data_IF_592393384723
#
_entry.id   IF_592393384723
#
_cell.length_a   1.000
_cell.length_b   1.000
_cell.length_c   1.000
_cell.angle_alpha   90.00
_cell.angle_beta   90.00
_cell.angle_gamma   90.00
#
_symmetry.space_group_name_H-M   'P 1'
#
loop_
_entity.id
_entity.type
_entity.pdbx_description
1 polymer ?
#
# COMPACT_ATOMS: atom_id res chain seq x y z
N UNK A 1 -1.52 17.91 -0.81
CA UNK A 1 -1.88 16.60 -1.35
C UNK A 1 -2.30 16.97 -2.62
N UNK A 2 -2.27 16.95 -3.97
CA UNK A 2 -2.16 16.67 -5.17
C UNK A 2 -3.36 16.12 -6.29
N UNK A 3 -4.45 15.29 -5.26
CA UNK A 3 -5.29 14.38 -5.31
C UNK A 3 -5.13 13.28 -5.85
N UNK A 4 -5.39 12.60 -6.33
CA UNK A 4 -5.59 10.99 -6.91
C UNK A 4 -5.24 10.80 -8.11
N UNK A 5 -3.71 10.19 -8.67
CA UNK A 5 -3.69 9.58 -9.61
C UNK A 5 -4.99 8.67 -10.39
N UNK A 6 -4.73 9.29 -11.39
CA UNK A 6 -6.36 8.88 -12.28
C UNK A 6 -6.22 7.38 -12.43
N UNK A 7 -7.58 6.82 -12.40
CA UNK A 7 -7.96 5.43 -12.16
C UNK A 7 -7.73 4.91 -14.01
N UNK A 8 -6.76 4.38 -14.33
CA UNK A 8 -6.17 3.68 -15.29
C UNK A 8 -5.97 2.26 -15.33
N UNK A 9 -6.37 1.12 -15.94
CA UNK A 9 -5.53 0.02 -16.42
C UNK A 9 -4.04 -0.26 -16.46
N UNK A 10 -3.51 -0.80 -15.44
CA UNK A 10 -2.41 -0.88 -15.54
C UNK A 10 -2.11 -2.56 -15.94
N UNK A 11 -1.13 -2.40 -17.21
CA UNK A 11 -0.29 -3.09 -17.50
C UNK A 11 0.41 -4.24 -16.70
N UNK A 12 1.07 -3.80 -15.29
CA UNK A 12 1.72 -4.43 -14.53
C UNK A 12 1.80 -3.57 -13.32
N UNK A 13 1.44 -3.85 -12.21
CA UNK A 13 2.35 -3.01 -10.91
C UNK A 13 3.33 -4.21 -10.28
N UNK A 14 4.61 -3.26 -9.83
CA UNK A 14 5.64 -4.16 -9.43
C UNK A 14 5.50 -3.15 -7.40
N UNK A 15 5.08 -4.24 -6.66
CA UNK A 15 4.81 -4.18 -5.18
C UNK A 15 6.11 -4.28 -4.61
N UNK A 16 6.94 -3.50 -3.89
CA UNK A 16 7.77 -3.94 -3.36
C UNK A 16 8.02 -2.69 -1.38
N UNK A 17 8.71 -3.87 -0.29
CA UNK A 17 8.39 -3.28 0.38
C UNK A 17 10.18 -3.06 0.88
N UNK A 18 10.55 -1.86 1.12
CA UNK A 18 12.06 -1.29 1.27
C UNK A 18 12.18 -1.10 2.82
N UNK A 19 12.92 -2.26 3.60
CA UNK A 19 13.20 -2.15 5.04
C UNK A 19 15.40 -2.19 5.13
N UNK A 20 15.66 -1.30 5.81
CA UNK A 20 16.51 -0.81 5.99
C UNK A 20 16.77 -1.44 7.48
N UNK A 21 18.56 -2.55 7.03
CA UNK A 21 18.94 -3.28 8.15
C UNK A 21 20.62 -3.05 8.22
N UNK A 22 21.06 -2.61 9.29
CA UNK A 22 22.20 -2.39 10.02
C UNK A 22 23.12 -3.71 9.68
N UNK A 23 24.01 -4.07 9.29
CA UNK A 23 24.79 -5.40 9.73
C UNK A 23 26.03 -4.78 9.96
N UNK A 24 26.60 -5.50 10.90
CA UNK A 24 28.24 -5.47 11.14
C UNK A 24 28.91 -7.19 11.74
N UNK A 25 30.36 -7.17 10.96
CA UNK A 25 30.40 -8.38 11.82
C UNK A 25 31.84 -7.94 11.69
N UNK A 26 32.10 -8.52 13.18
CA UNK A 26 33.46 -8.74 14.13
C UNK A 26 34.82 -9.58 12.95
N UNK A 27 35.56 -9.60 13.56
CA UNK A 27 37.34 -9.97 12.86
C UNK A 27 36.85 -11.66 13.20
N UNK A 28 35.79 -11.65 14.21
CA UNK A 28 35.84 -13.57 14.75
C UNK A 28 34.25 -13.66 13.52
N UNK A 29 34.03 -13.31 12.60
CA UNK A 29 32.98 -13.60 11.88
C UNK A 29 31.70 -13.55 12.51
N UNK A 30 31.31 -13.34 13.83
CA UNK A 30 30.08 -12.62 14.24
C UNK A 30 29.57 -11.75 13.40
N UNK A 31 28.02 -12.16 13.20
CA UNK A 31 27.36 -10.89 12.13
C UNK A 31 25.84 -10.44 13.20
N UNK A 32 26.47 -9.21 13.84
CA UNK A 32 24.84 -8.23 14.09
C UNK A 32 24.30 -7.83 12.91
N UNK A 33 22.99 -8.06 13.43
CA UNK A 33 22.30 -6.95 12.33
C UNK A 33 20.88 -6.11 13.52
N UNK A 34 20.56 -4.59 13.27
CA UNK A 34 19.65 -4.18 13.71
C UNK A 34 18.67 -3.75 12.51
N UNK A 35 17.63 -3.64 12.96
CA UNK A 35 17.04 -3.46 11.93
C UNK A 35 16.62 -1.58 11.78
N UNK A 36 16.27 -0.72 11.20
CA UNK A 36 16.04 0.23 11.01
C UNK A 36 14.38 0.61 10.55
N UNK A 37 14.23 1.33 11.98
CA UNK A 37 12.16 2.21 11.39
C UNK A 37 12.46 2.88 10.30
N UNK A 38 11.31 3.16 9.57
CA UNK A 38 11.15 3.09 8.59
C UNK A 38 10.73 2.68 7.03
N UNK A 39 9.73 1.35 7.52
CA UNK A 39 9.72 0.46 5.98
C UNK A 39 8.89 1.45 5.30
N UNK A 40 8.94 1.46 3.55
CA UNK A 40 8.25 2.26 2.73
C UNK A 40 7.69 0.76 1.98
N UNK A 41 6.73 1.23 1.63
CA UNK A 41 6.21 0.48 -0.13
C UNK A 41 6.43 1.62 -0.99
N UNK A 42 7.22 1.07 -2.33
CA UNK A 42 7.88 1.54 -3.38
C UNK A 42 6.29 0.76 -4.56
N UNK A 43 6.15 1.20 -5.65
CA UNK A 43 5.59 0.97 -6.49
C UNK A 43 6.12 1.33 -7.56
N UNK A 44 6.40 0.36 -8.99
CA UNK A 44 6.45 0.45 -10.24
C UNK A 44 5.17 0.63 -11.12
N UNK A 45 4.89 1.44 -11.93
CA UNK A 45 3.27 1.05 -12.51
C UNK A 45 3.98 1.09 -13.92
N UNK A 46 3.24 0.36 -14.84
CA UNK A 46 3.45 -0.17 -15.89
C UNK A 46 2.27 0.24 -16.97
N UNK A 47 1.87 1.10 -18.06
CA UNK A 47 0.69 1.09 -18.51
C UNK A 47 1.09 0.63 -19.73
N UNK A 48 0.02 0.14 -20.57
CA UNK A 48 -0.43 -0.64 -21.81
C UNK A 48 -0.34 0.55 -22.53
N UNK A 49 -0.33 0.50 -23.64
CA UNK A 49 -0.03 1.07 -24.81
C UNK A 49 -1.50 1.68 -24.58
N UNK A 50 -1.39 3.06 -25.34
CA UNK A 50 -2.70 4.16 -25.22
C UNK A 50 -2.25 4.87 -25.98
N UNK A 51 -3.07 5.33 -26.55
CA UNK A 51 -3.76 6.53 -27.95
C UNK A 51 -2.85 7.82 -26.69
N UNK A 52 -2.74 8.98 -27.40
CA UNK A 52 -1.98 10.48 -26.93
C UNK A 52 -3.17 10.89 -25.93
N UNK A 53 -4.44 10.90 -26.79
CA UNK A 53 -5.83 11.07 -25.86
C UNK A 53 -5.87 10.58 -24.04
N UNK A 54 -5.86 9.18 -24.28
CA UNK A 54 -5.72 8.88 -22.82
C UNK A 54 -4.52 8.65 -22.06
N UNK A 55 -3.90 9.24 -22.92
CA UNK A 55 -2.13 9.24 -21.68
C UNK A 55 -2.31 10.92 -21.32
N UNK A 56 -2.46 11.43 -21.98
CA UNK A 56 -2.35 12.90 -21.98
C UNK A 56 -2.68 12.96 -20.08
N UNK A 57 -4.10 12.86 -19.95
CA UNK A 57 -4.33 13.55 -18.40
C UNK A 57 -3.46 12.53 -17.00
N UNK A 58 -3.17 11.59 -17.54
CA UNK A 58 -1.96 10.68 -16.91
C UNK A 58 -0.45 12.14 -16.88
N UNK A 59 -0.05 12.00 -17.81
CA UNK A 59 1.01 12.72 -17.80
C UNK A 59 1.00 13.98 -17.64
N UNK A 60 -0.04 14.88 -17.75
CA UNK A 60 -0.38 16.21 -17.07
C UNK A 60 -0.46 16.07 -15.41
N UNK A 61 -0.97 14.73 -14.65
CA UNK A 61 -0.91 14.58 -13.80
C UNK A 61 0.26 14.31 -12.99
N UNK A 62 0.98 13.21 -13.45
CA UNK A 62 2.40 13.37 -13.26
C UNK A 62 3.33 14.86 -12.93
N UNK A 63 3.54 15.69 -14.12
CA UNK A 63 4.34 16.55 -14.51
C UNK A 63 3.58 17.91 -13.42
N UNK A 64 1.83 17.41 -12.68
CA UNK A 64 1.64 18.65 -11.93
C UNK A 64 2.50 18.02 -10.60
N UNK A 65 2.66 17.22 -9.84
CA UNK A 65 3.57 16.52 -8.94
C UNK A 65 4.69 17.05 -8.56
N UNK A 66 5.21 17.93 -9.64
CA UNK A 66 6.73 18.88 -8.93
C UNK A 66 7.82 17.65 -9.25
N UNK A 67 8.04 16.76 -9.36
CA UNK A 67 9.23 16.08 -9.47
C UNK A 67 8.36 14.98 -8.14
N UNK A 68 9.44 14.87 -6.92
CA UNK A 68 8.90 14.24 -5.69
C UNK A 68 8.52 15.14 -4.73
N UNK A 69 7.90 16.17 -5.10
CA UNK A 69 7.41 17.65 -4.01
C UNK A 69 5.97 16.88 -3.50
N UNK A 70 4.86 16.69 -4.03
CA UNK A 70 3.75 16.60 -4.15
C UNK A 70 3.67 15.21 -3.74
N UNK A 71 2.92 15.28 -2.36
CA UNK A 71 1.79 13.87 -2.17
C UNK A 71 0.79 13.44 -2.94
N UNK A 72 0.24 12.19 -3.48
CA UNK A 72 -0.93 12.18 -4.07
C UNK A 72 -1.63 10.70 -3.81
N UNK A 73 -2.72 10.71 -4.01
CA UNK A 73 -3.09 9.23 -3.61
C UNK A 73 -3.37 8.08 -4.98
N UNK A 74 -2.92 6.64 -4.50
CA UNK A 74 -3.12 5.74 -5.52
C UNK A 74 -4.13 4.48 -4.69
N UNK A 75 -4.98 4.20 -5.41
CA UNK A 75 -5.54 2.76 -4.98
C UNK A 75 -5.93 1.83 -6.15
N UNK A 76 -5.69 0.62 -5.42
CA UNK A 76 -5.35 -0.45 -6.67
C UNK A 76 -6.79 -1.81 -6.20
N UNK A 77 -8.36 -1.56 -6.53
CA UNK A 77 -8.82 -1.85 -6.26
C UNK A 77 -8.77 -3.37 -6.63
N UNK A 78 -8.42 -3.67 -7.82
CA UNK A 78 -8.22 -4.96 -8.10
C UNK A 78 -7.10 -5.73 -7.79
N UNK A 79 -6.11 -5.28 -7.41
CA UNK A 79 -5.27 -5.93 -6.65
C UNK A 79 -4.78 -6.21 -5.29
N UNK A 80 -5.36 -5.27 -3.93
CA UNK A 80 -5.17 -5.19 -2.90
C UNK A 80 -6.17 -5.08 -2.24
N UNK A 81 -7.20 -5.98 -2.53
CA UNK A 81 -8.32 -6.01 -2.07
C UNK A 81 -8.40 -7.42 -1.10
N UNK A 82 -8.53 -7.17 0.07
CA UNK A 82 -8.84 -8.58 1.35
C UNK A 82 -9.20 -10.04 0.38
N UNK A 83 -8.14 -10.66 0.83
CA UNK A 83 -8.31 -12.08 0.03
C UNK A 83 -9.48 -12.67 1.29
N UNK A 84 -9.26 -12.49 2.19
CA UNK A 84 -10.27 -12.86 3.32
C UNK A 84 -11.73 -13.00 3.32
N UNK A 85 -12.68 -13.76 3.80
CA UNK A 85 -14.03 -13.29 3.69
C UNK A 85 -15.03 -12.22 4.36
N UNK A 86 -13.85 -11.56 5.41
CA UNK A 86 -14.24 -10.21 6.35
C UNK A 86 -15.53 -9.27 5.56
N UNK A 87 -16.43 -9.27 6.11
CA UNK A 87 -17.49 -7.97 5.61
C UNK A 87 -18.48 -7.26 6.72
N UNK A 88 -17.55 -7.07 7.37
CA UNK A 88 -18.28 -6.30 8.82
C UNK A 88 -17.24 -4.86 9.01
N UNK A 89 -17.81 -4.08 9.61
CA UNK A 89 -17.20 -3.13 10.19
C UNK A 89 -16.77 -3.17 11.20
N UNK A 90 -15.17 -3.76 10.50
CA UNK A 90 -14.43 -3.94 11.91
C UNK A 90 -13.65 -2.59 12.39
N UNK A 91 -13.25 -2.58 13.42
CA UNK A 91 -12.79 -1.95 14.26
C UNK A 91 -11.67 -1.98 15.65
N UNK A 92 -11.07 -1.09 15.86
CA UNK A 92 -9.63 -1.23 17.13
C UNK A 92 -10.23 -1.57 18.31
N UNK A 93 -10.04 -2.47 18.79
CA UNK A 93 -10.59 -2.75 20.61
C UNK A 93 -9.83 -2.27 21.64
N UNK A 94 -9.52 -1.41 21.87
CA UNK A 94 -8.82 -0.76 23.30
C UNK A 94 -7.87 0.17 22.36
N UNK A 95 -6.88 0.95 23.10
CA UNK A 95 -5.88 1.39 22.45
C UNK A 95 -4.83 0.81 22.47
N UNK A 96 -3.69 1.23 20.95
CA UNK A 96 -2.89 0.67 21.08
C UNK A 96 -1.54 1.72 20.76
N UNK A 97 -0.32 1.77 21.01
CA UNK A 97 0.44 2.72 20.87
C UNK A 97 1.68 1.96 19.74
N UNK A 98 2.51 3.45 19.16
CA UNK A 98 3.23 3.19 18.49
C UNK A 98 4.21 2.07 18.67
N UNK A 99 4.59 1.34 17.89
CA UNK A 99 5.28 0.26 17.34
C UNK A 99 4.70 -1.40 17.72
N UNK A 100 3.52 -1.62 18.43
CA UNK A 100 2.69 -2.72 18.10
C UNK A 100 2.65 -3.30 17.19
N UNK A 101 3.04 -4.81 16.93
CA UNK A 101 2.87 -5.33 15.91
C UNK A 101 1.53 -6.44 15.80
N UNK A 102 0.72 -6.85 17.35
CA UNK A 102 -0.65 -6.83 17.52
C UNK A 102 -1.90 -6.47 17.62
N UNK A 103 -2.88 -6.19 17.10
CA UNK A 103 -3.65 -5.34 17.46
C UNK A 103 -5.03 -5.95 17.49
N UNK A 104 -5.43 -5.83 18.78
CA UNK A 104 -7.24 -6.42 18.98
C UNK A 104 -8.37 -5.53 18.14
N UNK A 105 -8.76 -6.40 17.51
CA UNK A 105 -10.27 -5.67 17.15
C UNK A 105 -11.33 -6.51 17.59
N UNK A 106 -12.42 -6.08 16.45
CA UNK A 106 -13.96 -6.31 17.05
C UNK A 106 -14.89 -6.02 15.43
N UNK A 107 -16.38 -6.23 15.79
CA UNK A 107 -17.03 -5.80 14.70
C UNK A 107 -16.70 -6.60 13.62
N UNK A 108 -16.05 -7.71 14.00
CA UNK A 108 -16.50 -9.00 12.45
C UNK A 108 -17.35 -9.14 11.72
N UNK A 109 -17.93 -9.37 11.10
CA UNK A 109 -19.07 -10.38 10.46
C UNK A 109 -19.38 -11.18 10.90
N UNK A 110 -18.79 -12.33 11.33
CA UNK A 110 -18.84 -13.64 11.84
C UNK A 110 -17.74 -14.15 12.64
N UNK A 111 -17.54 -15.35 13.13
CA UNK A 111 -16.64 -16.13 13.68
C UNK A 111 -15.77 -17.07 12.76
N UNK A 112 -15.69 -16.66 11.52
CA UNK A 112 -15.46 -17.30 10.38
C UNK A 112 -14.18 -17.11 10.08
N UNK A 113 -13.72 -18.57 9.57
CA UNK A 113 -12.18 -19.32 9.28
C UNK A 113 -11.69 -18.42 8.49
N UNK A 114 -10.41 -17.41 8.23
CA UNK A 114 -10.14 -16.81 7.46
C UNK A 114 -11.21 -15.69 7.64
N UNK A 115 -11.22 -14.90 8.24
CA UNK A 115 -11.80 -13.82 7.82
C UNK A 115 -10.65 -12.29 7.06
N UNK A 116 -9.41 -12.57 7.67
CA UNK A 116 -8.24 -12.08 6.99
C UNK A 116 -8.06 -13.39 6.48
N UNK A 117 -6.52 -12.67 5.45
CA UNK A 117 -5.62 -13.64 4.53
C UNK A 117 -4.27 -13.04 5.37
N UNK A 118 -3.63 -13.59 5.60
CA UNK A 118 -1.75 -13.53 5.37
C UNK A 118 -1.75 -12.76 4.37
N UNK A 119 -1.51 -11.46 3.83
CA UNK A 119 -0.72 -10.94 2.81
C UNK A 119 -2.16 -9.27 2.62
N UNK A 120 -3.47 -9.85 3.21
CA UNK A 120 -4.53 -8.58 3.21
C UNK A 120 -3.90 -7.81 3.46
N UNK A 121 -4.05 -6.41 3.08
CA UNK A 121 -3.60 -4.97 3.25
C UNK A 121 -4.43 -4.70 4.28
N UNK A 122 -4.15 -3.39 5.57
CA UNK A 122 -4.85 -2.75 6.08
C UNK A 122 -4.55 -1.62 6.42
N UNK A 123 -5.03 -0.48 6.73
CA UNK A 123 -5.03 0.89 6.81
C UNK A 123 -6.14 1.46 8.11
N UNK A 124 -5.63 2.02 8.61
CA UNK A 124 -6.59 2.79 9.97
C UNK A 124 -6.32 4.35 9.53
N UNK A 125 -7.13 5.33 10.47
CA UNK A 125 -7.06 6.80 10.05
C UNK A 125 -5.53 7.48 10.01
N UNK A 126 -5.10 6.82 10.01
CA UNK A 126 -3.68 7.77 9.31
C UNK A 126 -2.91 7.13 8.59
N UNK A 127 -2.00 7.77 7.11
CA UNK A 127 -1.60 7.47 6.50
C UNK A 127 -0.51 6.05 5.84
N UNK A 128 -0.23 5.23 6.98
CA UNK A 128 0.56 4.31 6.52
C UNK A 128 -0.44 2.89 6.68
N UNK A 129 0.10 2.32 5.14
CA UNK A 129 -0.51 0.88 4.98
C UNK A 129 0.15 -0.31 5.85
N UNK A 130 -0.31 -1.50 6.59
CA UNK A 130 0.03 -2.50 6.91
C UNK A 130 -0.47 -3.67 6.33
N UNK A 131 0.31 -4.72 6.68
CA UNK A 131 0.15 -5.75 5.76
C UNK A 131 -0.54 -7.35 6.88
N UNK A 132 -1.46 -7.72 7.05
CA UNK A 132 -1.68 -8.89 8.29
C UNK A 132 -0.70 -9.99 7.45
N UNK A 133 0.23 -10.47 8.24
CA UNK A 133 1.28 -11.54 8.30
C UNK A 133 0.81 -13.25 8.80
N UNK A 134 -0.64 -12.91 9.16
CA UNK A 134 -0.85 -14.62 9.49
C UNK A 134 -2.52 -14.87 9.57
N UNK A 135 -2.97 -15.93 9.16
CA UNK A 135 -4.58 -15.89 8.49
C UNK A 135 -5.76 -15.33 10.09
N UNK A 136 -6.38 -14.94 9.65
CA UNK A 136 -7.47 -14.48 11.27
C UNK A 136 -8.65 -15.21 11.12
N UNK A 137 -9.16 -16.08 12.25
CA UNK A 137 -10.44 -16.59 12.48
C UNK A 137 -10.87 -15.71 14.06
N UNK A 138 -11.89 -14.86 13.49
CA UNK A 138 -12.63 -14.45 14.97
C UNK A 138 -12.77 -15.38 16.02
N UNK A 139 -13.53 -15.06 17.08
CA UNK A 139 -13.82 -15.63 17.75
C UNK A 139 -14.71 -14.86 19.04
N UNK A 140 -16.27 -15.02 18.90
CA UNK A 140 -17.57 -14.08 19.44
C UNK A 140 -16.92 -12.35 19.11
N UNK A 141 -16.68 -12.49 17.22
CA UNK A 141 -16.71 -10.90 16.58
C UNK A 141 -15.24 -10.38 17.20
N UNK A 142 -14.19 -10.61 17.96
CA UNK A 142 -13.18 -10.43 18.01
C UNK A 142 -12.18 -10.99 17.81
N UNK A 143 -11.06 -9.98 17.31
CA UNK A 143 -10.03 -11.11 16.75
C UNK A 143 -8.87 -10.46 17.23
N UNK A 144 -7.36 -10.77 16.94
CA UNK A 144 -5.88 -10.39 16.91
C UNK A 144 -5.49 -10.01 15.29
N UNK A 145 -4.78 -9.16 15.02
CA UNK A 145 -4.30 -8.93 13.75
C UNK A 145 -3.28 -8.97 14.41
N UNK A 146 -2.04 -9.60 13.06
CA UNK A 146 -0.42 -9.78 13.35
C UNK A 146 -0.31 -8.76 11.92
N UNK A 147 0.36 -7.10 12.18
CA UNK A 147 0.66 -6.53 11.35
C UNK A 147 2.33 -6.27 10.70
N UNK A 148 2.82 -5.86 9.93
CA UNK A 148 4.04 -5.62 9.28
C UNK A 148 3.55 -4.55 8.91
N UNK A 149 4.56 -3.43 9.15
CA UNK A 149 5.53 -3.23 9.72
C UNK A 149 4.68 -2.83 10.85
N UNK A 150 5.41 -2.63 11.90
CA UNK A 150 5.28 -2.38 13.48
C UNK A 150 4.22 -0.49 12.89
N UNK A 151 3.40 -0.69 14.24
CA UNK A 151 2.69 0.36 14.06
C UNK A 151 3.40 1.87 13.89
N UNK A 152 3.27 2.95 13.08
CA UNK A 152 3.85 4.05 13.00
C UNK A 152 3.52 5.03 14.12
N UNK A 153 1.90 4.95 14.08
CA UNK A 153 1.55 6.21 15.03
C UNK A 153 0.56 4.96 16.01
N UNK A 154 -0.03 5.83 17.49
CA UNK A 154 -0.53 5.06 18.22
C UNK A 154 -2.16 5.06 18.01
N UNK A 155 -3.01 4.19 18.04
CA UNK A 155 -4.20 3.63 17.48
C UNK A 155 -5.13 4.21 18.92
N UNK A 156 -6.74 4.94 18.55
CA UNK A 156 -7.46 5.14 19.72
C UNK A 156 -8.53 3.67 19.38
N UNK A 157 -9.14 3.58 20.55
CA UNK A 157 -10.32 2.43 20.77
C UNK A 157 -11.28 2.96 19.77
N UNK A 158 -12.07 2.17 19.09
CA UNK A 158 -13.47 2.09 17.93
C UNK A 158 -12.38 3.08 16.86
N UNK A 159 -11.39 2.82 16.72
CA UNK A 159 -10.72 3.41 15.19
C UNK A 159 -11.08 2.37 14.23
N UNK A 160 -11.42 2.76 12.78
CA UNK A 160 -12.13 2.01 12.10
C UNK A 160 -10.92 1.49 11.19
N UNK A 161 -10.94 0.19 10.88
CA UNK A 161 -9.96 -0.81 10.03
C UNK A 161 -10.42 -1.24 8.61
N UNK A 162 -9.45 -0.32 8.11
CA UNK A 162 -10.28 0.21 6.34
C UNK A 162 -9.07 -1.30 5.93
N UNK A 163 -9.99 -2.14 4.48
CA UNK A 163 -9.33 -3.60 4.37
C UNK A 163 -9.56 -3.59 3.12
N UNK A 164 -10.73 -2.89 2.54
CA UNK A 164 -11.13 -2.69 1.09
C UNK A 164 -10.73 -1.13 0.51
N UNK A 165 -10.39 -1.25 -1.24
CA UNK A 165 -10.08 -0.06 -1.92
C UNK A 165 -8.90 0.58 -0.54
N UNK A 166 -8.09 0.06 -0.25
CA UNK A 166 -6.86 0.93 0.14
C UNK A 166 -5.93 1.75 -0.54
N UNK A 167 -6.12 2.91 -0.01
CA UNK A 167 -5.39 4.05 -0.55
C UNK A 167 -4.12 4.20 0.02
N UNK A 168 -3.28 4.17 -1.01
CA UNK A 168 -1.79 4.73 -0.20
C UNK A 168 -1.30 6.09 -0.72
N UNK A 169 -0.53 6.96 0.29
CA UNK A 169 -0.21 8.13 0.02
C UNK A 169 1.30 8.38 -0.79
N UNK A 170 1.38 8.48 -1.73
CA UNK A 170 2.78 8.46 -2.66
C UNK A 170 3.61 9.61 -2.46
N UNK A 171 4.67 9.66 -3.43
CA UNK A 171 4.96 10.65 -4.26
C UNK A 171 5.89 10.19 -4.89
N UNK A 172 6.15 10.64 -6.05
CA UNK A 172 7.25 10.13 -7.12
C UNK A 172 8.94 10.17 -6.89
N UNK A 173 9.60 9.13 -7.16
CA UNK A 173 10.71 8.76 -6.32
C UNK A 173 11.50 9.07 -7.44
N UNK A 174 11.31 9.66 -8.70
CA UNK A 174 12.56 10.40 -9.52
C UNK A 174 12.26 11.87 -9.74
N UNK A 175 13.38 12.54 -10.17
CA UNK A 175 13.41 13.82 -10.62
C UNK A 175 13.00 14.25 -12.06
N UNK A 176 13.20 13.04 -12.38
CA UNK A 176 13.15 13.10 -14.29
C UNK A 176 12.02 11.75 -14.53
N UNK A 177 11.24 12.75 -15.45
CA UNK A 177 10.23 12.00 -15.66
C UNK A 177 10.33 11.81 -17.73
N UNK A 178 9.90 10.62 -18.31
CA UNK A 178 10.81 10.32 -19.55
C UNK A 178 8.70 10.07 -20.16
N UNK A 179 8.73 10.53 -20.97
CA UNK A 179 7.52 9.69 -21.76
C UNK A 179 7.93 9.33 -23.26
N UNK A 180 8.71 7.86 -23.26
CA UNK A 180 8.88 7.77 -24.68
C UNK A 180 7.37 7.62 -25.39
N UNK A 181 7.57 7.87 -27.02
CA UNK A 181 6.61 8.09 -27.72
C UNK A 181 7.32 7.12 -28.80
N UNK A 182 6.31 5.74 -28.93
CA UNK A 182 7.10 4.46 -29.76
C UNK A 182 6.53 4.73 -31.34
N UNK A 183 5.36 4.91 -31.24
CA UNK A 183 4.83 4.88 -32.69
C UNK A 183 3.50 5.19 -33.57
N UNK A 184 3.51 5.80 -34.35
CA UNK A 184 2.27 6.42 -34.85
C UNK A 184 1.20 4.68 -35.57
N UNK A 185 0.11 4.61 -34.66
CA UNK A 185 -0.87 3.90 -35.41
C UNK A 185 -0.97 4.15 -36.99
N UNK A 186 -2.21 2.79 -37.12
CA UNK A 186 -2.57 3.26 -38.81
C UNK A 186 -3.49 4.41 -38.68
N UNK A 187 -4.15 4.83 -38.04
CA UNK A 187 -5.06 6.30 -37.75
C UNK A 187 -4.20 7.62 -37.26
N UNK A 188 -2.93 7.54 -37.26
CA UNK A 188 -1.85 8.79 -36.85
C UNK A 188 -1.93 9.29 -35.44
N UNK A 189 -2.22 7.89 -34.72
CA UNK A 189 -2.23 8.54 -33.37
C UNK A 189 -1.05 7.78 -32.72
N UNK A 190 -0.25 8.73 -32.42
CA UNK A 190 0.94 8.76 -31.15
C UNK A 190 0.53 7.49 -29.88
N UNK A 191 1.02 6.18 -29.91
CA UNK A 191 1.29 5.52 -28.96
C UNK A 191 2.37 5.72 -27.70
N UNK A 192 2.19 5.83 -26.47
CA UNK A 192 2.72 6.49 -25.47
C UNK A 192 2.58 4.74 -24.88
N UNK A 193 3.69 4.70 -24.13
CA UNK A 193 4.16 3.89 -23.43
C UNK A 193 4.75 3.39 -22.41
#
# INVERSE_FOLDING_TARGET
MSGALPSVDFKAINFQSEQRTLRSTTDSGKTFRRQIDGQRWTFTLSYPLKTRTEFAPIQAFIIKQRSGKENFTITFPSYFNAQGSETGTVRVNGSHTAGDTTITVDGHAGDTAGSFKAGDLIKFNHSKVYMIVSDVTPSSNASTLTIEPPLRDALADDEQVNYDNITFTVHLNSDVQEFPTNTIDKDNNILIN
#
